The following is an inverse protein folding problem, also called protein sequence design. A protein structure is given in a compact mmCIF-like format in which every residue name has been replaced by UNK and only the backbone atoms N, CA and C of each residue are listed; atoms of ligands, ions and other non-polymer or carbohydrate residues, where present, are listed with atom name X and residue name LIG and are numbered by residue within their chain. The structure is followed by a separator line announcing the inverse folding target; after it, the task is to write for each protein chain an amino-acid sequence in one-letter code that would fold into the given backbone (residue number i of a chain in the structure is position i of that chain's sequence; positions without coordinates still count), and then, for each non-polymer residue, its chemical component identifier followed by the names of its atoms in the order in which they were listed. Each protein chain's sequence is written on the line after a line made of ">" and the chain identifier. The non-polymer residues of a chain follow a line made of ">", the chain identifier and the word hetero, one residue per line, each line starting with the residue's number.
data_IF_021000994104
#
_entry.id   IF_021000994104
#
_cell.length_a   1.000
_cell.length_b   1.000
_cell.length_c   1.000
_cell.angle_alpha   90.00
_cell.angle_beta   90.00
_cell.angle_gamma   90.00
#
_symmetry.space_group_name_H-M   'P 1'
#
loop_
_entity.id
_entity.type
_entity.pdbx_description
1 polymer ?
#
# COMPACT_ATOMS: atom_id res chain seq x y z
N UNK A 1 9.54 -3.34 -1.02
CA UNK A 1 8.81 -3.80 -0.06
C UNK A 1 9.00 -5.09 0.04
N UNK A 2 9.02 -6.09 0.97
CA UNK A 2 8.54 -7.45 0.94
C UNK A 2 7.17 -7.72 2.17
N UNK A 3 5.67 -8.30 2.26
CA UNK A 3 5.00 -8.45 2.84
C UNK A 3 5.12 -9.92 2.89
N UNK A 4 5.28 -10.73 4.06
CA UNK A 4 5.07 -11.88 4.37
C UNK A 4 4.07 -12.44 4.44
N UNK A 5 3.33 -13.61 4.45
CA UNK A 5 2.13 -14.40 4.37
C UNK A 5 1.27 -13.97 5.35
N UNK A 6 0.14 -13.50 5.52
CA UNK A 6 -0.49 -13.13 6.44
C UNK A 6 -0.63 -11.74 7.08
N UNK A 7 0.13 -10.69 6.50
CA UNK A 7 0.27 -9.64 7.02
C UNK A 7 -0.29 -8.07 6.25
N UNK A 8 -0.48 -6.86 7.28
CA UNK A 8 -1.09 -5.90 6.32
C UNK A 8 -0.36 -4.81 7.02
N UNK A 9 0.21 -3.63 6.48
CA UNK A 9 0.48 -2.51 6.81
C UNK A 9 -0.38 -1.93 8.11
N UNK A 10 0.09 -0.81 8.45
CA UNK A 10 -0.70 0.03 9.19
C UNK A 10 -1.56 1.32 8.10
N UNK A 11 -3.02 1.66 8.49
CA UNK A 11 -3.31 2.73 7.72
C UNK A 11 -2.36 3.74 7.83
N UNK A 12 -1.98 4.30 6.61
CA UNK A 12 -1.26 5.40 6.31
C UNK A 12 -1.05 6.01 4.96
N UNK A 13 -0.61 7.31 4.70
CA UNK A 13 -0.80 7.96 3.46
C UNK A 13 0.93 8.51 3.16
N UNK A 14 0.68 9.29 1.86
CA UNK A 14 2.53 9.72 1.53
C UNK A 14 2.09 10.98 1.51
N UNK A 15 1.28 11.78 2.15
CA UNK A 15 1.27 13.38 1.84
C UNK A 15 1.10 13.60 0.98
N UNK A 16 1.85 14.42 -0.35
CA UNK A 16 1.51 15.13 -1.69
C UNK A 16 2.01 14.12 -2.35
N UNK A 17 2.38 13.34 -2.04
CA UNK A 17 3.12 12.14 -3.18
C UNK A 17 2.23 10.68 -3.76
N UNK A 18 2.12 11.30 -4.90
CA UNK A 18 1.66 9.92 -5.62
C UNK A 18 2.45 8.86 -5.23
N UNK A 19 1.72 7.92 -5.30
CA UNK A 19 2.92 5.93 -5.12
C UNK A 19 2.42 5.78 -6.22
N UNK A 20 3.22 4.99 -6.63
CA UNK A 20 3.14 4.35 -7.94
C UNK A 20 3.52 2.20 -7.53
N UNK A 21 2.81 1.17 -7.25
CA UNK A 21 2.80 -0.18 -7.01
C UNK A 21 3.41 -0.36 -8.21
N UNK A 22 4.30 -1.31 -8.42
CA UNK A 22 4.71 -2.72 -9.65
C UNK A 22 4.79 -4.16 -8.28
N UNK A 23 3.89 -4.97 -9.21
CA UNK A 23 3.48 -5.93 -7.84
C UNK A 23 5.05 -7.08 -8.88
N UNK A 24 5.93 -7.04 -8.08
CA UNK A 24 7.22 -7.84 -8.75
C UNK A 24 6.64 -10.02 -8.62
N UNK A 25 6.09 -9.84 -7.23
CA UNK A 25 5.84 -11.22 -6.72
C UNK A 25 4.90 -11.16 -6.44
N UNK A 26 4.59 -12.77 -5.71
CA UNK A 26 3.33 -12.85 -4.93
C UNK A 26 2.18 -12.14 -5.34
N UNK A 27 1.27 -12.14 -4.69
CA UNK A 27 -0.62 -12.05 -4.90
C UNK A 27 -0.58 -10.99 -3.69
N UNK A 28 -0.89 -9.71 -3.91
CA UNK A 28 -1.21 -9.13 -2.29
C UNK A 28 -2.29 -7.88 -3.00
N UNK A 29 -2.55 -7.23 -2.32
CA UNK A 29 -4.01 -6.01 -1.95
C UNK A 29 -3.45 -4.73 -1.72
N UNK A 30 -4.33 -3.91 -2.33
CA UNK A 30 -4.50 -2.53 -1.94
C UNK A 30 -5.38 -2.41 -1.05
N UNK A 31 -6.04 -2.15 0.08
CA UNK A 31 -7.28 -1.49 0.40
C UNK A 31 -7.10 -0.01 0.66
N UNK A 32 -8.36 0.78 0.63
CA UNK A 32 -8.30 2.09 0.43
C UNK A 32 -9.96 2.29 1.21
N UNK A 33 -10.36 3.68 1.04
CA UNK A 33 -11.94 3.95 1.09
C UNK A 33 -12.41 3.12 2.45
N UNK A 34 -11.13 3.65 3.71
CA UNK A 34 -11.73 2.96 5.32
C UNK A 34 -11.90 1.46 4.60
N UNK A 35 -10.54 0.89 3.94
CA UNK A 35 -10.65 -0.37 3.76
C UNK A 35 -12.07 -1.14 2.72
N UNK A 36 -13.48 -0.47 2.47
CA UNK A 36 -14.38 -0.87 1.92
C UNK A 36 -13.42 -1.08 0.36
N UNK A 37 -12.79 -0.43 -0.24
CA UNK A 37 -12.22 -0.37 -1.84
C UNK A 37 -10.84 -1.08 -1.60
N UNK A 38 -11.12 -2.42 -2.37
CA UNK A 38 -9.97 -4.15 -2.36
C UNK A 38 -9.52 -3.84 -4.03
N UNK A 39 -8.20 -3.63 -4.63
CA UNK A 39 -7.67 -3.57 -5.31
C UNK A 39 -6.77 -4.87 -5.19
N UNK A 40 -7.09 -6.02 -5.78
CA UNK A 40 -6.10 -7.30 -5.73
C UNK A 40 -4.85 -7.10 -6.84
N UNK A 41 -3.51 -7.16 -6.52
CA UNK A 41 -2.67 -7.30 -7.57
C UNK A 41 -1.99 -8.41 -7.82
N UNK A 42 -1.50 -8.98 -8.80
CA UNK A 42 -0.91 -10.21 -9.51
C UNK A 42 0.39 -9.54 -9.99
N UNK A 43 1.45 -10.57 -9.99
CA UNK A 43 2.65 -10.52 -10.71
C UNK A 43 2.93 -9.51 -11.93
N UNK A 44 3.31 -8.78 -12.53
CA UNK A 44 3.15 -7.52 -13.65
C UNK A 44 2.50 -6.63 -13.49
N UNK A 45 1.45 -6.69 -12.36
CA UNK A 45 0.46 -5.40 -12.66
C UNK A 45 0.98 -3.94 -11.49
N UNK A 46 0.26 -3.07 -11.82
CA UNK A 46 0.56 -1.43 -11.95
C UNK A 46 -0.71 -1.15 -10.67
N UNK A 47 -0.31 -0.61 -9.70
CA UNK A 47 -1.39 0.25 -9.06
C UNK A 47 -0.82 1.98 -8.56
N UNK A 48 -1.97 3.02 -8.77
CA UNK A 48 -1.29 3.52 -8.76
C UNK A 48 -2.37 4.42 -7.34
N UNK A 49 -1.55 4.78 -6.19
CA UNK A 49 -2.36 5.50 -5.08
C UNK A 49 -2.18 6.96 -4.80
N UNK A 50 -3.39 7.51 -5.35
CA UNK A 50 -2.98 9.06 -5.68
C UNK A 50 -2.47 9.84 -4.05
N UNK A 51 -1.69 10.92 -4.19
CA UNK A 51 -1.41 11.31 -2.87
C UNK A 51 -2.30 11.80 -1.88
N UNK A 52 -2.12 12.04 -0.92
CA UNK A 52 -3.20 11.31 1.06
C UNK A 52 -4.23 10.57 0.76
N UNK A 53 -4.11 9.56 -0.61
CA UNK A 53 -5.19 8.31 0.04
C UNK A 53 -4.17 7.13 0.81
N UNK A 54 -5.48 7.45 1.57
CA UNK A 54 -5.09 6.74 3.17
C UNK A 54 -5.47 4.92 2.69
N UNK A 55 -4.50 3.89 2.78
CA UNK A 55 -4.25 3.22 2.40
C UNK A 55 -3.54 1.75 3.18
N UNK A 56 -3.96 0.60 3.06
CA UNK A 56 -3.14 0.02 3.36
C UNK A 56 -2.46 -1.40 2.54
N UNK A 57 -1.90 -1.97 2.67
CA UNK A 57 -0.67 -3.04 2.15
C UNK A 57 -0.94 -4.38 2.79
N UNK A 58 -1.76 -4.98 2.17
CA UNK A 58 -2.25 -6.72 2.65
C UNK A 58 -1.32 -7.56 1.79
N UNK A 59 -0.90 -8.85 2.51
CA UNK A 59 -0.73 -10.13 2.22
C UNK A 59 -1.51 -11.12 2.82
N UNK A 60 -2.82 -11.11 2.35
CA UNK A 60 -3.84 -12.34 2.72
C UNK A 60 -3.48 -13.51 2.67
N UNK A 61 -2.65 -13.91 1.82
CA UNK A 61 -1.99 -15.12 1.03
C UNK A 61 -1.17 -15.92 1.96
N UNK A 62 -0.91 -16.87 1.22
CA UNK A 62 0.43 -17.77 2.03
C UNK A 62 1.74 -17.89 1.21
N UNK A 63 1.84 -16.85 0.54
CA UNK A 63 3.65 -16.59 -0.15
C UNK A 63 3.85 -15.24 0.16
N UNK A 64 5.12 -15.26 -0.01
CA UNK A 64 5.91 -13.78 0.23
C UNK A 64 5.64 -13.24 -1.03
N UNK A 65 5.26 -11.55 -0.42
CA UNK A 65 4.93 -10.87 -1.77
C UNK A 65 6.38 -9.84 -1.89
N UNK A 66 5.85 -9.27 -3.09
CA UNK A 66 6.99 -8.38 -3.03
C UNK A 66 7.26 -7.60 -4.25
N UNK A 67 7.08 -6.25 -3.89
CA UNK A 67 6.36 -4.91 -4.77
C UNK A 67 7.64 -3.75 -4.74
N UNK A 68 7.61 -3.53 -6.00
CA UNK A 68 8.28 -2.44 -6.34
C UNK A 68 7.48 -0.73 -5.62
N UNK A 69 7.57 -0.28 -4.96
CA UNK A 69 7.60 1.22 -4.60
C UNK A 69 8.10 2.31 -5.38
N UNK A 70 7.41 2.98 -5.88
CA UNK A 70 7.87 4.49 -6.44
C UNK A 70 7.33 5.42 -5.96
N UNK A 71 7.77 6.39 -5.67
CA UNK A 71 7.04 7.76 -4.93
C UNK A 71 7.38 9.59 -5.80
N UNK A 72 6.62 10.33 -6.18
CA UNK A 72 6.79 11.36 -7.15
C UNK A 72 7.68 12.52 -7.00
N UNK A 73 8.17 12.39 -5.17
CA UNK A 73 8.85 13.33 -4.62
C UNK A 73 10.63 12.39 -4.56
N UNK A 74 11.55 13.37 -4.50
CA UNK A 74 12.94 13.19 -4.34
C UNK A 74 13.42 12.80 -2.84
N UNK A 75 12.56 12.19 -2.17
CA UNK A 75 12.62 11.90 -0.63
C UNK A 75 11.11 11.33 0.20
N UNK A 76 11.20 9.63 0.40
CA UNK A 76 10.08 9.27 0.45
C UNK A 76 9.11 9.96 1.82
N UNK A 77 7.97 9.96 1.95
CA UNK A 77 6.78 10.63 2.81
C UNK A 77 6.09 9.47 3.54
N UNK A 78 6.14 9.12 4.72
CA UNK A 78 4.64 7.57 5.40
C UNK A 78 4.55 8.80 6.58
N UNK A 79 3.21 8.68 6.51
CA UNK A 79 2.41 9.22 7.71
C UNK A 79 1.81 8.53 8.03
N UNK A 80 1.95 7.48 9.03
CA UNK A 80 1.14 6.54 10.02
C UNK A 80 -0.13 7.16 10.56
N UNK A 81 -1.03 6.68 10.29
CA UNK A 81 -2.41 6.63 11.06
C UNK A 81 -2.48 5.58 12.61
N UNK A 82 -3.52 6.42 13.41
CA UNK A 82 -4.26 5.76 14.42
C UNK A 82 -5.22 4.88 13.67
N UNK A 83 -5.30 4.99 12.42
CA UNK A 83 -6.43 4.23 12.14
C UNK A 83 -7.54 4.69 10.71
N UNK A 84 -8.04 4.59 10.27
CA UNK A 84 -8.87 5.30 8.69
C UNK A 84 -9.56 6.35 8.98
N UNK A 85 -9.32 7.53 8.82
CA UNK A 85 -9.48 8.82 9.24
C UNK A 85 -8.84 9.37 10.58
N UNK A 86 -8.07 8.46 10.75
CA UNK A 86 -6.96 8.70 12.39
C UNK A 86 -6.14 9.50 12.23
N UNK A 87 -5.77 10.17 13.20
CA UNK A 87 -5.07 11.06 13.45
C UNK A 87 -3.68 10.64 13.13
N UNK A 88 -2.66 11.10 13.26
CA UNK A 88 -1.00 10.96 12.94
C UNK A 88 -0.75 10.21 14.28
N UNK A 89 0.02 8.94 13.98
CA UNK A 89 0.78 8.54 14.88
C UNK A 89 2.26 8.28 15.37
#
# INVERSE_FOLDING_TARGET
>A
MTAKPNTSSAVHHHGEQDTIIFAKSGHGTILSNEGKTRQDLSPGDFALIPAWTEHQEANEGEEEVVWIISRSGGSPVVVNLEGWGGKMK
#
